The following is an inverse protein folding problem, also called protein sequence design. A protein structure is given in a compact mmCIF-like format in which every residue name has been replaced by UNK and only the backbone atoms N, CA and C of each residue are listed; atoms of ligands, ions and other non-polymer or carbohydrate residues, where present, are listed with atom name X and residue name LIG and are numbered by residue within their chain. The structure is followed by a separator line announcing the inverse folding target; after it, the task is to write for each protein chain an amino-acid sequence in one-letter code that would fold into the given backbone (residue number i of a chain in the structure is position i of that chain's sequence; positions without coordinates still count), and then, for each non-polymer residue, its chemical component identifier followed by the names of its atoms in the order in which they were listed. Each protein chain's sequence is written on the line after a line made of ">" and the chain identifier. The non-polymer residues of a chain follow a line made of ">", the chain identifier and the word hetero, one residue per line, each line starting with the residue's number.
data_IF_188106159680
#
_entry.id   IF_188106159680
#
_cell.length_a   1.000
_cell.length_b   1.000
_cell.length_c   1.000
_cell.angle_alpha   90.00
_cell.angle_beta   90.00
_cell.angle_gamma   90.00
#
_symmetry.space_group_name_H-M   'P 1'
#
loop_
_entity.id
_entity.type
_entity.pdbx_description
1 polymer ?
#
# COMPACT_ATOMS: atom_id res chain seq x y z
N UNK A 1 0.67 0.08 2.71
CA UNK A 1 -0.53 0.60 1.38
C UNK A 1 0.87 1.73 1.56
N UNK A 2 1.20 2.67 0.03
CA UNK A 2 2.04 3.38 -0.19
C UNK A 2 1.61 4.83 -0.18
N UNK A 3 1.32 6.01 0.54
CA UNK A 3 0.43 7.12 0.53
C UNK A 3 1.59 8.90 0.69
N UNK A 4 0.95 9.95 0.12
CA UNK A 4 1.54 10.69 0.53
C UNK A 4 1.40 12.20 1.42
N UNK A 5 2.15 11.68 1.89
CA UNK A 5 2.06 12.58 3.76
C UNK A 5 2.98 14.01 3.77
N UNK A 6 3.62 14.35 2.90
CA UNK A 6 4.52 15.46 2.35
C UNK A 6 4.46 16.08 0.89
N UNK A 7 5.59 16.86 0.43
CA UNK A 7 5.81 17.36 -1.15
C UNK A 7 5.78 16.04 -1.66
N UNK A 8 5.58 16.80 -3.46
CA UNK A 8 5.86 16.07 -4.35
C UNK A 8 7.48 15.10 -4.12
N UNK A 9 7.49 13.97 -4.39
CA UNK A 9 8.77 13.25 -5.08
C UNK A 9 9.01 11.78 -3.96
N UNK A 10 9.91 11.23 -3.40
CA UNK A 10 10.07 10.10 -3.12
C UNK A 10 10.10 10.70 -1.40
N UNK A 11 10.45 11.49 -1.07
CA UNK A 11 10.57 11.43 0.47
C UNK A 11 9.29 12.63 1.10
N UNK A 12 8.17 12.83 0.09
CA UNK A 12 6.83 12.55 0.25
C UNK A 12 6.11 11.37 0.37
N UNK A 13 6.79 10.58 0.78
CA UNK A 13 6.21 8.91 0.43
C UNK A 13 6.20 8.50 2.06
N UNK A 14 5.14 8.04 2.13
CA UNK A 14 5.37 7.26 3.58
C UNK A 14 4.48 5.79 3.41
N UNK A 15 4.69 4.48 4.34
CA UNK A 15 4.01 3.05 4.34
C UNK A 15 3.03 3.27 5.15
N UNK A 16 1.43 2.90 4.99
CA UNK A 16 0.87 2.55 6.17
C UNK A 16 0.33 1.70 6.26
N UNK A 17 -0.05 0.50 7.67
CA UNK A 17 -0.21 -0.64 7.43
C UNK A 17 -1.78 -0.52 8.23
N UNK A 18 -2.33 -1.12 7.61
CA UNK A 18 -3.50 -0.70 8.20
C UNK A 18 -4.61 -2.35 7.98
N UNK A 19 -5.80 -2.67 8.86
CA UNK A 19 -6.66 -3.74 9.11
C UNK A 19 -7.60 -3.89 7.62
N UNK A 20 -7.74 -4.76 7.06
CA UNK A 20 -9.18 -4.20 5.98
C UNK A 20 -10.23 -4.52 6.62
N UNK A 21 -10.36 -5.57 7.83
CA UNK A 21 -11.76 -5.86 8.05
C UNK A 21 -11.84 -4.43 8.89
N UNK A 22 -13.59 -4.51 8.88
CA UNK A 22 -14.44 -3.32 9.22
C UNK A 22 -13.75 -2.29 9.34
N UNK A 23 -13.14 -1.64 8.39
CA UNK A 23 -12.37 -0.69 7.47
C UNK A 23 -13.19 0.73 6.97
N UNK A 24 -13.79 1.29 7.60
CA UNK A 24 -14.73 2.35 6.68
C UNK A 24 -14.43 3.16 5.52
N UNK A 25 -14.56 3.65 4.78
CA UNK A 25 -13.99 3.92 3.23
C UNK A 25 -13.35 3.20 2.37
N UNK A 26 -12.93 1.74 3.12
CA UNK A 26 -12.05 0.95 2.30
C UNK A 26 -13.22 -0.21 1.72
N UNK A 27 -12.56 -0.72 -0.48
CA UNK A 27 -13.48 -1.48 -0.53
C UNK A 27 -12.80 -2.54 -1.54
N UNK A 28 -12.74 -3.71 -1.66
CA UNK A 28 -11.97 -4.16 -2.98
C UNK A 28 -13.23 -4.32 -4.00
N UNK A 29 -12.59 -3.86 -5.23
CA UNK A 29 -13.36 -4.00 -6.67
C UNK A 29 -13.13 -5.49 -7.46
N UNK A 30 -13.61 -5.76 -8.81
CA UNK A 30 -13.90 -7.11 -8.87
C UNK A 30 -12.61 -7.41 -9.15
N UNK A 31 -12.33 -8.91 -8.71
CA UNK A 31 -11.08 -9.63 -9.60
C UNK A 31 -10.71 -9.44 -10.81
N UNK A 32 -9.73 -9.02 -11.43
CA UNK A 32 -9.55 -8.52 -12.75
C UNK A 32 -8.91 -10.23 -13.64
N UNK A 33 -10.00 -9.75 -15.21
CA UNK A 33 -10.02 -11.11 -15.53
C UNK A 33 -8.05 -11.07 -15.98
N UNK A 34 -7.35 -12.45 -16.15
CA UNK A 34 -5.43 -11.87 -16.63
C UNK A 34 -5.87 -13.09 -17.64
N UNK A 35 -4.34 -12.91 -18.50
CA UNK A 35 -4.24 -13.76 -19.42
C UNK A 35 -3.41 -14.80 -18.55
N UNK A 36 -2.88 -14.90 -17.57
CA UNK A 36 -2.21 -15.51 -16.83
C UNK A 36 -2.23 -15.18 -15.44
N UNK A 37 -1.45 -16.10 -14.58
CA UNK A 37 -1.33 -15.79 -13.23
C UNK A 37 -2.23 -16.28 -12.33
N UNK A 38 -3.42 -17.00 -13.21
CA UNK A 38 -4.95 -16.79 -12.27
C UNK A 38 -4.96 -17.71 -11.27
N UNK A 39 -4.04 -17.83 -10.51
CA UNK A 39 -3.74 -18.54 -9.42
C UNK A 39 -3.50 -17.00 -8.12
N UNK A 40 -3.04 -16.32 -8.80
CA UNK A 40 -3.25 -14.98 -7.81
C UNK A 40 -4.44 -14.06 -7.95
N UNK A 41 -4.78 -14.20 -6.62
CA UNK A 41 -5.87 -12.52 -7.04
C UNK A 41 -5.43 -11.32 -7.28
N UNK A 42 -6.28 -10.59 -7.93
CA UNK A 42 -5.42 -9.56 -8.72
C UNK A 42 -6.87 -8.66 -8.41
N UNK A 43 -7.47 -7.34 -8.19
CA UNK A 43 -8.35 -6.18 -7.89
C UNK A 43 -7.98 -4.83 -7.49
N UNK A 44 -8.87 -4.02 -8.24
CA UNK A 44 -8.65 -3.00 -7.81
C UNK A 44 -8.97 -3.05 -6.02
N UNK A 45 -8.39 -1.63 -5.64
CA UNK A 45 -8.80 -1.43 -4.16
C UNK A 45 -8.88 0.23 -4.12
N UNK A 46 -9.91 0.44 -3.44
CA UNK A 46 -10.39 1.21 -3.00
C UNK A 46 -10.49 2.17 -1.78
N UNK A 47 -9.99 3.55 -1.25
CA UNK A 47 -9.78 4.21 0.11
C UNK A 47 -10.39 5.40 -0.36
N UNK A 48 -11.58 5.59 0.22
CA UNK A 48 -12.29 6.95 0.56
C UNK A 48 -12.92 7.20 1.38
N UNK A 49 -12.10 8.48 2.13
CA UNK A 49 -12.86 9.13 3.82
C UNK A 49 -12.07 8.35 4.38
N UNK A 50 -11.08 7.31 4.39
CA UNK A 50 -10.62 6.04 5.59
C UNK A 50 -9.26 7.06 6.29
N UNK A 51 -10.18 6.89 7.66
CA UNK A 51 -9.31 8.06 8.96
C UNK A 51 -8.68 6.84 9.48
N UNK A 52 -7.13 6.96 9.85
CA UNK A 52 -6.05 5.98 10.57
C UNK A 52 -5.50 6.72 12.05
N UNK A 53 -5.63 6.21 12.78
CA UNK A 53 -4.57 6.40 13.93
C UNK A 53 -2.76 7.04 13.33
N UNK A 54 -2.03 7.84 13.83
CA UNK A 54 -1.10 7.80 13.80
C UNK A 54 -0.21 6.67 13.89
N UNK A 55 -0.12 5.84 14.47
CA UNK A 55 0.47 4.41 14.61
C UNK A 55 0.66 3.54 14.40
N UNK A 56 -0.68 3.88 13.30
CA UNK A 56 -0.30 2.62 11.89
C UNK A 56 0.59 3.21 10.47
N UNK A 57 1.62 4.14 11.16
CA UNK A 57 2.61 4.54 10.24
C UNK A 57 3.84 3.59 10.36
N UNK A 58 4.22 2.82 9.19
CA UNK A 58 5.21 2.14 9.28
C UNK A 58 6.81 2.64 9.58
N UNK A 59 7.11 2.10 10.63
CA UNK A 59 8.41 3.22 11.08
C UNK A 59 7.98 4.09 12.11
N UNK A 60 7.16 4.93 12.00
CA UNK A 60 6.61 5.98 13.44
C UNK A 60 7.06 7.07 12.30
N UNK A 61 7.94 7.09 11.23
CA UNK A 61 7.81 8.85 10.93
C UNK A 61 7.89 8.66 9.60
N UNK A 62 6.72 10.46 8.97
CA UNK A 62 7.00 10.15 7.71
C UNK A 62 7.66 10.22 6.73
N UNK A 63 7.83 10.35 5.64
CA UNK A 63 8.37 10.39 3.95
C UNK A 63 9.72 9.34 3.97
N UNK A 64 9.57 8.36 4.84
CA UNK A 64 10.41 7.39 4.82
C UNK A 64 10.45 5.94 4.42
N UNK A 65 8.94 6.26 3.70
CA UNK A 65 8.13 5.21 3.18
C UNK A 65 8.29 4.30 1.42
N UNK A 66 9.41 5.52 0.83
CA UNK A 66 9.82 4.73 -0.06
C UNK A 66 10.91 4.18 0.11
N UNK A 67 11.83 4.30 1.07
CA UNK A 67 13.14 4.19 1.13
C UNK A 67 13.07 2.12 1.68
N UNK A 68 11.61 2.34 2.66
CA UNK A 68 10.95 1.14 3.42
C UNK A 68 10.71 0.23 2.18
N UNK A 69 9.87 1.13 1.13
CA UNK A 69 9.56 0.05 0.40
C UNK A 69 10.71 -0.95 -0.93
N UNK A 70 11.03 0.33 -0.93
CA UNK A 70 12.84 0.04 -1.81
C UNK A 70 13.41 -1.49 -1.27
N UNK A 71 13.56 -1.29 0.08
CA UNK A 71 14.31 -2.46 1.25
C UNK A 71 13.44 -3.97 0.17
N UNK A 72 12.60 -3.81 0.18
CA UNK A 72 11.64 -5.11 -0.11
C UNK A 72 11.68 -5.56 -2.04
N UNK A 73 11.80 -4.65 -2.34
CA UNK A 73 11.40 -4.56 -4.17
C UNK A 73 12.86 -5.12 -4.26
N UNK A 74 13.54 -5.39 -4.04
CA UNK A 74 15.10 -5.73 -4.56
C UNK A 74 14.98 -7.11 -4.10
N UNK A 75 14.21 -7.98 -3.14
CA UNK A 75 13.85 -9.49 -2.88
C UNK A 75 12.71 -9.56 -3.80
N UNK A 76 12.03 -9.11 -4.04
CA UNK A 76 10.43 -9.24 -4.93
C UNK A 76 10.90 -9.52 -6.27
N UNK A 77 12.40 -9.09 -6.97
CA UNK A 77 12.50 -9.28 -7.98
C UNK A 77 13.30 -10.10 -8.34
N UNK A 78 13.82 -11.00 -6.96
CA UNK A 78 14.44 -12.61 -7.07
C UNK A 78 13.34 -13.68 -7.48
N UNK A 79 12.43 -13.39 -6.95
CA UNK A 79 11.03 -14.45 -7.01
C UNK A 79 10.31 -14.64 -7.79
N UNK A 80 10.04 -13.29 -8.39
CA UNK A 80 9.19 -13.32 -9.73
C UNK A 80 9.97 -13.43 -11.02
#
# INVERSE_FOLDING_TARGET
>A
MAVRTGEAGSRGVSLIVLKTEDLPGFRVGRRLEKLGQHASDTAELFFDGVRMPTEHLQGGKEGDGFVQLMSQLSYERLFL
#
